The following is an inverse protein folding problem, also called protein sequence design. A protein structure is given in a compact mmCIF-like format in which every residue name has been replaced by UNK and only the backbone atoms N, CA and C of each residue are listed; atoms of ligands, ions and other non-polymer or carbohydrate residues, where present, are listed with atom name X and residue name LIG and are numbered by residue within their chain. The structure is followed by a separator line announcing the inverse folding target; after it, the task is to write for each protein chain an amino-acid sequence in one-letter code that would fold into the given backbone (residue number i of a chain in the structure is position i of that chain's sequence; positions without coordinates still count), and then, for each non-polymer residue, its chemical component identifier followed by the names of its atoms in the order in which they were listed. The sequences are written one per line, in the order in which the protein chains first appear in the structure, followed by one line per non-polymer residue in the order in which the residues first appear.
data_IF_094992390377
#
_entry.id   IF_094992390377
#
_cell.length_a   1.000
_cell.length_b   1.000
_cell.length_c   1.000
_cell.angle_alpha   90.00
_cell.angle_beta   90.00
_cell.angle_gamma   90.00
#
_symmetry.space_group_name_H-M   'P 1'
#
loop_
_entity.id
_entity.type
_entity.pdbx_description
1 polymer ?
#
# COMPACT_ATOMS: atom_id res chain seq x y z
N UNK A 1 -2.97 39.10 27.99
CA UNK A 1 -3.30 40.87 27.47
C UNK A 1 -1.76 41.16 27.69
N UNK A 2 -0.38 40.64 26.90
CA UNK A 2 0.67 41.12 26.82
C UNK A 2 0.69 41.59 25.66
N UNK A 3 0.88 42.24 25.00
CA UNK A 3 1.70 42.72 23.80
C UNK A 3 3.43 42.75 24.13
N UNK A 4 4.09 42.46 22.72
CA UNK A 4 5.56 43.19 22.62
C UNK A 4 5.67 43.05 21.05
N UNK A 5 5.85 44.33 20.83
CA UNK A 5 6.16 44.81 19.25
C UNK A 5 6.98 45.35 19.53
N UNK A 6 7.87 45.46 18.15
CA UNK A 6 8.70 46.35 17.22
C UNK A 6 10.34 45.63 17.07
N UNK A 7 11.14 45.31 16.54
CA UNK A 7 11.33 46.17 15.27
C UNK A 7 11.05 45.88 14.04
N UNK A 8 10.88 46.61 12.95
CA UNK A 8 11.80 46.31 11.57
C UNK A 8 12.99 47.37 11.11
N UNK A 9 13.87 46.32 10.37
CA UNK A 9 15.06 46.78 9.76
C UNK A 9 15.31 46.45 8.14
N UNK A 10 15.19 47.51 7.61
CA UNK A 10 15.39 47.71 5.91
C UNK A 10 16.86 47.89 5.64
N UNK A 11 17.48 46.65 4.63
CA UNK A 11 18.23 47.21 3.89
C UNK A 11 18.57 46.56 2.53
N UNK A 12 18.36 47.91 1.94
CA UNK A 12 18.60 47.84 0.38
C UNK A 12 20.40 48.14 0.05
N UNK A 13 20.91 47.02 -0.91
CA UNK A 13 21.55 47.47 -1.81
C UNK A 13 22.02 46.79 -3.12
N UNK A 14 22.38 47.55 -3.99
CA UNK A 14 22.10 46.65 -5.42
C UNK A 14 23.58 47.01 -6.29
N UNK A 15 24.12 45.68 -6.73
CA UNK A 15 25.13 46.29 -7.12
C UNK A 15 24.84 45.70 -8.90
N UNK A 16 25.11 46.43 -10.43
CA UNK A 16 25.09 46.05 -11.60
C UNK A 16 26.17 45.36 -11.87
N UNK A 17 26.20 44.18 -13.01
CA UNK A 17 27.36 43.27 -13.63
C UNK A 17 27.30 43.42 -15.09
N UNK A 18 27.21 44.14 -15.98
CA UNK A 18 27.18 43.58 -17.42
C UNK A 18 28.35 43.80 -18.34
N UNK A 19 28.87 42.91 -18.98
CA UNK A 19 29.84 42.94 -20.37
C UNK A 19 29.89 41.36 -20.75
N UNK A 20 29.11 40.96 -22.23
CA UNK A 20 29.31 41.69 -23.25
C UNK A 20 30.76 41.17 -23.91
N UNK A 21 30.46 39.91 -24.96
CA UNK A 21 31.46 39.79 -26.09
C UNK A 21 30.93 38.45 -26.99
N UNK A 22 30.63 38.36 -28.23
CA UNK A 22 30.98 38.58 -29.30
C UNK A 22 30.71 37.96 -30.42
N UNK A 23 30.06 38.23 -31.61
CA UNK A 23 29.53 37.13 -32.65
C UNK A 23 30.40 36.55 -33.54
N UNK A 24 30.12 35.60 -34.16
CA UNK A 24 30.73 34.51 -35.42
C UNK A 24 29.85 34.00 -35.95
N UNK A 25 30.05 33.92 -37.60
CA UNK A 25 28.97 33.93 -38.26
C UNK A 25 29.73 32.50 -39.50
N UNK A 26 29.04 31.92 -40.04
CA UNK A 26 29.06 31.54 -41.53
C UNK A 26 30.23 30.90 -42.51
N UNK A 27 30.36 30.05 -42.74
CA UNK A 27 29.30 29.52 -43.83
C UNK A 27 28.45 28.27 -43.80
N UNK A 28 27.55 27.75 -44.77
CA UNK A 28 27.05 26.64 -44.91
C UNK A 28 27.44 26.13 -46.76
N UNK A 29 27.34 24.24 -46.37
CA UNK A 29 27.16 24.12 -47.97
C UNK A 29 26.80 22.64 -47.22
N UNK A 30 25.97 22.21 -48.47
CA UNK A 30 24.74 21.06 -48.19
C UNK A 30 25.87 19.74 -48.57
N UNK A 31 25.57 18.59 -48.08
CA UNK A 31 25.13 17.12 -49.11
C UNK A 31 24.88 16.40 -48.49
N UNK A 32 23.82 15.35 -49.08
CA UNK A 32 23.26 14.73 -48.83
C UNK A 32 22.89 13.89 -49.53
N UNK A 33 22.74 12.45 -49.82
CA UNK A 33 22.52 11.45 -48.84
C UNK A 33 23.08 10.35 -49.50
N UNK A 34 22.90 9.05 -48.46
CA UNK A 34 22.52 7.87 -48.86
C UNK A 34 22.55 6.62 -47.63
N UNK A 35 21.43 5.71 -47.46
CA UNK A 35 21.46 4.96 -46.17
C UNK A 35 22.30 4.12 -45.72
N UNK A 36 22.55 3.92 -44.93
CA UNK A 36 23.11 2.54 -43.98
C UNK A 36 22.90 2.13 -42.63
N UNK A 37 21.67 0.96 -42.74
CA UNK A 37 21.85 0.63 -41.48
C UNK A 37 21.87 1.37 -39.54
N UNK A 38 20.41 0.96 -38.91
CA UNK A 38 20.08 1.95 -37.46
C UNK A 38 21.25 0.99 -36.73
N UNK A 39 22.11 1.03 -35.82
CA UNK A 39 22.80 0.52 -35.42
C UNK A 39 21.55 0.07 -34.31
N UNK A 40 21.26 -1.76 -34.22
CA UNK A 40 20.80 -2.19 -33.81
C UNK A 40 20.95 -2.16 -31.98
N UNK A 41 20.64 -1.37 -31.42
CA UNK A 41 20.30 -0.57 -29.74
C UNK A 41 19.63 -1.30 -29.46
N UNK A 42 19.31 -2.71 -29.49
CA UNK A 42 19.43 -3.58 -28.10
C UNK A 42 20.23 -3.77 -27.00
N UNK A 43 20.26 -2.71 -26.34
CA UNK A 43 21.04 -2.92 -25.11
C UNK A 43 20.31 -3.62 -24.19
N UNK A 44 20.16 -5.17 -24.51
CA UNK A 44 20.26 -5.99 -23.24
C UNK A 44 20.07 -5.25 -22.11
N UNK A 45 18.79 -4.35 -21.14
CA UNK A 45 19.41 -4.41 -19.54
C UNK A 45 19.90 -5.76 -19.33
N UNK A 46 21.00 -4.96 -18.50
CA UNK A 46 21.82 -6.13 -17.51
C UNK A 46 20.62 -6.52 -16.49
N UNK A 47 21.05 -7.93 -16.41
CA UNK A 47 20.33 -9.29 -15.46
C UNK A 47 20.16 -8.85 -13.96
N UNK A 48 21.70 -8.08 -14.08
CA UNK A 48 21.93 -7.19 -12.89
C UNK A 48 20.87 -6.07 -11.84
N UNK A 49 20.39 -5.16 -13.08
CA UNK A 49 19.77 -3.96 -12.98
C UNK A 49 18.16 -4.55 -12.10
N UNK A 50 17.66 -6.02 -12.50
CA UNK A 50 16.24 -5.88 -12.01
C UNK A 50 16.17 -6.55 -10.67
N UNK A 51 17.78 -6.79 -9.93
CA UNK A 51 17.41 -7.36 -8.89
C UNK A 51 17.02 -6.75 -7.52
N UNK A 52 17.66 -5.52 -7.96
CA UNK A 52 17.33 -4.49 -6.84
C UNK A 52 15.44 -3.54 -7.46
N UNK A 53 14.80 -4.02 -8.68
CA UNK A 53 13.80 -3.36 -8.46
C UNK A 53 12.63 -3.03 -7.11
N UNK A 54 12.30 -2.84 -6.79
CA UNK A 54 10.71 -3.41 -5.77
C UNK A 54 9.97 -4.57 -6.62
N UNK A 55 9.83 -5.66 -5.68
CA UNK A 55 8.61 -6.54 -6.32
C UNK A 55 7.40 -5.90 -7.15
N UNK A 56 7.17 -6.42 -8.58
CA UNK A 56 6.00 -5.68 -9.37
C UNK A 56 4.13 -6.67 -8.90
N UNK A 57 3.24 -5.44 -8.61
CA UNK A 57 2.41 -6.66 -9.02
C UNK A 57 2.11 -7.32 -9.93
N UNK A 58 2.55 -7.72 -11.06
CA UNK A 58 2.79 -8.59 -12.08
C UNK A 58 3.30 -10.13 -11.21
N UNK A 59 4.19 -9.52 -10.69
CA UNK A 59 5.55 -10.51 -9.75
C UNK A 59 4.49 -11.52 -9.17
N UNK A 60 4.00 -10.75 -8.29
CA UNK A 60 3.12 -11.38 -7.32
C UNK A 60 1.90 -11.42 -7.47
N UNK A 61 1.16 -11.10 -8.22
CA UNK A 61 -0.65 -11.61 -9.02
C UNK A 61 0.26 -13.12 -9.80
N UNK A 62 1.44 -13.13 -10.36
CA UNK A 62 1.57 -14.79 -10.99
C UNK A 62 1.67 -15.67 -10.10
N UNK A 63 2.43 -15.80 -8.75
CA UNK A 63 2.05 -16.19 -7.61
C UNK A 63 0.83 -16.56 -7.24
N UNK A 64 -0.41 -15.57 -6.52
CA UNK A 64 -1.43 -15.92 -6.84
C UNK A 64 -2.61 -16.17 -7.67
N UNK A 65 -2.16 -16.66 -8.92
CA UNK A 65 -3.06 -16.80 -9.95
C UNK A 65 -4.64 -17.74 -9.88
N UNK A 66 -4.06 -18.95 -9.02
CA UNK A 66 -5.23 -20.21 -8.79
C UNK A 66 -5.18 -20.05 -7.39
N UNK A 67 -6.32 -20.62 -6.60
CA UNK A 67 -7.00 -20.68 -5.39
C UNK A 67 -6.97 -22.20 -5.01
N UNK A 68 -6.11 -22.52 -4.52
CA UNK A 68 -5.98 -23.95 -3.43
C UNK A 68 -6.73 -23.10 -2.42
N UNK A 69 -8.26 -23.61 -1.89
CA UNK A 69 -9.25 -23.10 -1.09
C UNK A 69 -8.59 -23.66 0.29
N UNK A 70 -8.60 -22.77 1.49
CA UNK A 70 -8.39 -23.40 2.91
C UNK A 70 -9.49 -22.82 3.51
N UNK A 71 -10.49 -21.95 3.72
CA UNK A 71 -11.39 -21.66 4.21
C UNK A 71 -13.07 -23.23 4.02
N UNK A 72 -13.39 -23.02 4.97
CA UNK A 72 -14.70 -24.20 5.34
C UNK A 72 -16.06 -23.29 4.00
N UNK A 73 -15.62 -22.30 3.69
CA UNK A 73 -16.92 -21.26 3.39
C UNK A 73 -15.91 -20.30 2.53
N UNK A 74 -17.13 -19.08 2.11
CA UNK A 74 -16.43 -18.19 1.48
C UNK A 74 -17.21 -17.29 2.27
N UNK A 75 -16.27 -15.78 1.99
CA UNK A 75 -17.07 -14.62 2.50
C UNK A 75 -17.94 -13.92 1.56
N UNK A 76 -18.57 -12.83 2.45
CA UNK A 76 -19.11 -11.76 1.86
C UNK A 76 -18.14 -10.62 1.45
N UNK A 77 -18.22 -9.80 0.58
CA UNK A 77 -17.67 -8.28 0.61
C UNK A 77 -18.39 -7.29 1.23
N UNK A 78 -19.58 -7.17 1.49
CA UNK A 78 -20.49 -6.14 1.48
C UNK A 78 -21.65 -7.03 2.89
N UNK A 79 -21.30 -6.23 4.29
CA UNK A 79 -22.97 -6.40 5.14
C UNK A 79 -24.39 -7.17 4.14
N UNK A 80 -24.74 -6.41 3.42
CA UNK A 80 -25.67 -6.61 2.46
C UNK A 80 -25.69 -6.99 0.97
N UNK A 81 -24.86 -7.98 1.43
CA UNK A 81 -24.51 -8.76 0.03
C UNK A 81 -25.50 -10.16 0.44
N UNK A 82 -26.40 -10.50 -0.45
CA UNK A 82 -26.58 -11.98 -0.31
C UNK A 82 -26.01 -12.66 -0.57
N UNK A 83 -24.75 -13.26 -1.42
CA UNK A 83 -23.99 -13.65 -2.03
C UNK A 83 -22.44 -14.23 -1.52
N UNK A 84 -22.05 -14.85 -0.46
CA UNK A 84 -20.78 -14.96 -0.09
C UNK A 84 -20.05 -15.84 -1.23
N UNK A 85 -18.55 -15.05 -2.24
CA UNK A 85 -18.38 -14.99 -3.27
C UNK A 85 -16.77 -15.30 -3.39
N UNK A 86 -16.05 -14.92 -1.92
CA UNK A 86 -14.63 -14.63 -1.84
C UNK A 86 -14.16 -15.79 -0.46
N UNK A 87 -13.71 -16.87 -1.20
CA UNK A 87 -12.39 -17.89 -0.76
C UNK A 87 -11.06 -17.41 -0.18
N UNK A 88 -11.21 -17.61 0.93
CA UNK A 88 -9.48 -17.73 1.50
C UNK A 88 -8.98 -19.08 0.77
N UNK A 89 -7.64 -18.46 0.10
CA UNK A 89 -6.98 -19.32 -0.43
C UNK A 89 -4.98 -19.46 -0.09
N UNK A 90 -4.74 -20.55 0.24
CA UNK A 90 -3.07 -20.67 0.64
C UNK A 90 -2.40 -21.40 -0.55
N UNK A 91 -0.92 -20.68 -0.15
CA UNK A 91 0.06 -21.13 -0.53
C UNK A 91 0.58 -21.97 0.65
N UNK A 92 2.62 -22.14 0.04
CA UNK A 92 2.92 -22.64 0.96
C UNK A 92 3.49 -21.60 2.06
N UNK A 93 3.73 -20.60 1.42
CA UNK A 93 4.34 -19.09 2.31
C UNK A 93 3.59 -18.32 2.29
N UNK A 94 2.43 -18.29 2.28
CA UNK A 94 1.22 -16.86 1.77
C UNK A 94 -0.18 -17.80 2.26
N UNK A 95 -1.36 -16.55 2.83
CA UNK A 95 -2.66 -16.89 2.37
C UNK A 95 -3.13 -15.60 1.82
N UNK A 96 -3.84 -15.90 0.81
CA UNK A 96 -4.42 -14.66 -0.17
C UNK A 96 -5.97 -14.80 -0.24
N UNK A 97 -6.58 -13.60 -0.96
CA UNK A 97 -7.92 -13.77 -1.43
C UNK A 97 -7.84 -12.38 -2.00
N UNK A 98 -9.24 -12.11 -2.56
CA UNK A 98 -9.51 -11.25 -3.73
C UNK A 98 -10.52 -11.05 -3.57
N UNK A 99 -10.73 -9.49 -3.37
CA UNK A 99 -11.90 -8.77 -2.56
C UNK A 99 -12.64 -7.27 -2.89
N UNK A 100 -12.99 -6.44 -2.40
CA UNK A 100 -13.40 -5.23 -2.82
C UNK A 100 -12.41 -4.87 -1.57
N UNK A 101 -12.56 -3.28 -1.40
CA UNK A 101 -12.19 -2.93 0.02
C UNK A 101 -12.67 -1.55 0.49
N UNK A 102 -12.92 -2.29 1.46
CA UNK A 102 -14.24 -1.33 2.58
C UNK A 102 -13.05 -0.51 3.43
N UNK A 103 -13.25 0.48 3.83
CA UNK A 103 -12.50 1.49 4.50
C UNK A 103 -12.94 1.28 6.07
N UNK A 104 -12.11 0.69 7.00
CA UNK A 104 -12.26 0.91 8.33
C UNK A 104 -11.13 2.07 9.00
N UNK A 105 -11.74 2.61 9.47
CA UNK A 105 -11.64 3.61 10.54
C UNK A 105 -11.62 3.50 11.97
N UNK A 106 -11.59 2.11 12.32
CA UNK A 106 -11.67 2.03 14.19
C UNK A 106 -10.07 2.24 14.45
N UNK A 107 -9.96 2.55 16.02
CA UNK A 107 -9.18 2.72 16.61
C UNK A 107 -9.07 4.19 17.06
N UNK A 108 -7.99 4.63 16.71
CA UNK A 108 -7.42 6.17 17.35
C UNK A 108 -8.58 7.18 16.28
N UNK A 109 -9.19 8.13 17.57
CA UNK A 109 -9.94 9.43 16.72
C UNK A 109 -9.08 10.15 16.47
N UNK A 110 -9.50 10.56 15.01
CA UNK A 110 -8.46 11.74 14.41
C UNK A 110 -9.74 12.25 13.70
N UNK A 111 -9.01 13.68 12.70
CA UNK A 111 -9.63 14.19 11.73
C UNK A 111 -10.53 13.49 11.09
N UNK A 112 -9.81 12.22 10.41
CA UNK A 112 -10.49 11.73 9.12
C UNK A 112 -11.06 10.38 9.87
N UNK A 113 -10.99 10.07 10.81
CA UNK A 113 -11.56 8.90 11.70
C UNK A 113 -11.89 9.02 12.82
N UNK A 114 -13.22 8.90 12.78
CA UNK A 114 -14.28 9.79 14.11
C UNK A 114 -15.58 9.54 13.71
N UNK A 115 -16.21 9.46 15.21
CA UNK A 115 -17.83 9.34 15.20
C UNK A 115 -19.02 9.90 14.01
N UNK A 116 -18.27 11.47 13.57
CA UNK A 116 -18.87 12.27 12.55
C UNK A 116 -18.47 11.51 11.21
N UNK A 117 -17.66 11.35 10.74
CA UNK A 117 -16.92 10.44 9.72
C UNK A 117 -17.98 8.97 9.14
N UNK A 118 -17.38 8.41 9.95
CA UNK A 118 -18.09 7.40 9.84
C UNK A 118 -18.84 6.92 11.10
N UNK A 119 -20.26 6.23 10.83
CA UNK A 119 -20.80 6.19 11.47
C UNK A 119 -20.93 4.58 12.39
N UNK A 120 -19.89 3.73 12.05
CA UNK A 120 -19.56 2.96 12.63
C UNK A 120 -18.27 2.85 13.38
N UNK A 121 -17.80 3.82 13.72
CA UNK A 121 -16.33 3.92 14.12
C UNK A 121 -16.49 3.31 15.50
N UNK A 122 -15.27 2.15 15.99
CA UNK A 122 -15.03 2.06 16.97
C UNK A 122 -14.03 2.67 17.41
N UNK A 123 -13.33 2.80 18.73
CA UNK A 123 -12.34 3.37 19.31
C UNK A 123 -11.06 2.41 19.82
N UNK A 124 -11.35 1.58 19.17
CA UNK A 124 -10.39 0.24 19.38
C UNK A 124 -10.38 -0.52 18.54
N UNK A 125 -9.18 -1.17 17.91
CA UNK A 125 -8.80 -2.03 17.04
C UNK A 125 -8.21 -3.27 17.49
N UNK A 126 -8.42 -4.53 17.46
CA UNK A 126 -8.38 -6.13 17.42
C UNK A 126 -6.72 -6.05 18.14
N UNK A 127 -5.79 -5.68 17.38
CA UNK A 127 -4.34 -5.01 18.30
C UNK A 127 -4.51 -3.70 18.02
N UNK A 128 -3.18 -3.85 19.26
CA UNK A 128 -2.42 -2.14 19.95
C UNK A 128 -0.77 -2.06 19.36
N UNK A 129 -0.88 -0.95 19.29
CA UNK A 129 0.28 -0.44 19.10
C UNK A 129 1.18 -1.35 20.64
N UNK A 130 2.82 -0.95 20.00
CA UNK A 130 3.62 -1.49 21.26
C UNK A 130 3.29 -0.45 22.60
N UNK A 131 2.93 0.15 22.95
CA UNK A 131 2.09 1.53 23.81
C UNK A 131 1.15 0.87 24.58
N UNK A 132 0.08 -0.57 24.40
CA UNK A 132 -0.69 -0.55 24.14
C UNK A 132 -1.91 0.14 24.18
N UNK A 133 -1.72 0.78 23.07
CA UNK A 133 -3.44 1.56 22.55
C UNK A 133 -3.62 1.23 21.28
N UNK A 134 -4.78 2.02 20.54
CA UNK A 134 -5.52 1.29 19.72
C UNK A 134 -4.68 1.57 18.91
N UNK A 135 -4.54 0.93 16.94
CA UNK A 135 -3.86 1.74 15.97
C UNK A 135 -4.56 3.02 15.18
N UNK A 136 -4.04 3.48 14.71
CA UNK A 136 -4.53 4.88 13.97
C UNK A 136 -4.31 4.81 12.54
N UNK A 137 -5.92 4.49 12.33
CA UNK A 137 -6.03 4.22 10.85
C UNK A 137 -5.63 4.90 10.10
N UNK A 138 -5.64 6.30 10.41
CA UNK A 138 -5.19 7.26 9.25
C UNK A 138 -4.11 7.99 9.38
N UNK A 139 -3.07 6.85 9.58
CA UNK A 139 -1.75 6.80 9.88
C UNK A 139 -1.05 5.66 9.12
N UNK A 140 -1.48 4.39 9.66
CA UNK A 140 -0.81 3.04 9.69
C UNK A 140 -1.47 2.06 8.75
N UNK A 141 -0.88 2.32 7.44
CA UNK A 141 -1.35 0.93 6.52
C UNK A 141 -2.02 -0.32 7.23
N UNK A 142 -2.69 -0.59 7.23
CA UNK A 142 -3.52 -2.33 8.33
C UNK A 142 -4.52 -2.87 7.20
N UNK A 143 -4.67 -4.21 7.09
CA UNK A 143 -6.11 -5.00 6.56
C UNK A 143 -6.25 -5.37 7.64
N UNK A 144 -8.06 -5.29 7.72
CA UNK A 144 -8.75 -6.37 8.09
C UNK A 144 -8.87 -7.69 8.01
N UNK A 145 -8.34 -8.77 8.88
CA UNK A 145 -9.26 -9.90 8.68
C UNK A 145 -10.37 -10.27 9.62
N UNK A 146 -11.16 -11.19 8.88
CA UNK A 146 -12.38 -12.03 9.43
C UNK A 146 -12.36 -12.42 10.74
N UNK A 147 -12.73 -12.18 11.50
CA UNK A 147 -13.00 -12.69 13.57
C UNK A 147 -12.56 -14.21 13.03
N UNK A 148 -11.71 -15.10 13.89
CA UNK A 148 -12.07 -16.24 14.06
C UNK A 148 -13.04 -17.32 14.01
N UNK A 149 -13.54 -17.93 12.67
CA UNK A 149 -14.25 -18.70 13.27
C UNK A 149 -14.49 -19.85 12.52
N UNK A 150 -15.76 -20.77 12.31
CA UNK A 150 -16.02 -21.56 11.60
C UNK A 150 -15.77 -21.73 9.87
N UNK A 151 -15.67 -20.37 9.25
CA UNK A 151 -14.60 -20.24 7.69
C UNK A 151 -13.52 -20.56 7.80
N UNK A 152 -13.05 -19.36 8.46
CA UNK A 152 -11.22 -19.71 8.66
C UNK A 152 -11.19 -18.95 10.09
N UNK A 153 -9.60 -19.54 10.58
CA UNK A 153 -9.60 -19.09 11.32
C UNK A 153 -7.71 -18.75 11.41
N UNK A 154 -7.61 -17.17 11.20
CA UNK A 154 -6.17 -16.45 10.73
C UNK A 154 -4.97 -17.52 11.33
N UNK A 155 -5.17 -17.76 12.69
CA UNK A 155 -3.88 -18.02 13.43
C UNK A 155 -3.65 -19.36 13.52
N UNK A 156 -4.45 -20.08 12.71
CA UNK A 156 -4.06 -21.48 12.09
C UNK A 156 -3.20 -21.61 10.85
N UNK A 157 -3.42 -20.25 9.88
CA UNK A 157 -2.37 -19.89 9.16
C UNK A 157 -0.80 -18.86 9.59
N UNK A 158 -0.49 -19.40 10.76
CA UNK A 158 0.80 -18.86 10.91
C UNK A 158 0.10 -17.13 10.93
N UNK A 159 -1.11 -16.74 11.01
CA UNK A 159 -1.06 -15.06 11.27
C UNK A 159 -1.45 -14.53 12.39
N UNK A 160 -0.99 -12.71 12.70
CA UNK A 160 -1.24 -12.58 13.87
C UNK A 160 -1.09 -11.07 13.74
N UNK A 161 -1.57 -10.40 14.66
CA UNK A 161 -1.70 -8.94 14.19
C UNK A 161 -0.13 -8.87 14.40
N UNK A 162 -0.02 -8.02 13.14
CA UNK A 162 1.45 -7.10 12.80
C UNK A 162 1.91 -8.39 11.87
N UNK A 163 1.44 -9.04 11.61
CA UNK A 163 2.01 -10.05 10.23
C UNK A 163 1.61 -9.58 8.76
N UNK A 164 2.59 -9.47 8.04
CA UNK A 164 2.86 -8.62 6.58
C UNK A 164 2.10 -9.18 5.45
N UNK A 165 0.76 -7.84 4.76
CA UNK A 165 0.23 -8.15 3.94
C UNK A 165 0.88 -7.41 2.52
N UNK A 166 1.11 -8.01 1.64
CA UNK A 166 1.18 -6.76 0.46
C UNK A 166 -0.45 -7.16 -0.18
N UNK A 167 -0.61 -5.66 -0.31
CA UNK A 167 -1.90 -5.45 -0.81
C UNK A 167 -2.00 -4.76 -2.30
N UNK A 168 -2.60 -5.46 -3.33
CA UNK A 168 -2.44 -5.43 -4.87
C UNK A 168 -4.01 -4.40 -5.05
N UNK A 169 -3.56 -3.57 -5.82
CA UNK A 169 -4.88 -2.71 -6.37
C UNK A 169 -4.18 -1.76 -7.93
N UNK A 170 -4.94 -2.73 -8.80
CA UNK A 170 -4.33 -2.07 -10.25
C UNK A 170 -2.85 -2.14 -10.27
N UNK A 171 -1.60 -1.83 -10.71
CA UNK A 171 -0.70 -1.74 -10.84
C UNK A 171 0.65 -1.25 -9.21
N UNK A 172 -0.31 -1.39 -8.27
CA UNK A 172 0.79 -0.48 -7.12
C UNK A 172 0.43 -1.78 -5.93
N UNK A 173 1.75 -2.00 -5.35
CA UNK A 173 1.82 -2.82 -4.29
C UNK A 173 2.29 -1.85 -3.07
N UNK A 174 1.79 -2.27 -2.00
CA UNK A 174 1.46 -1.30 -0.70
C UNK A 174 1.54 -2.84 0.61
N UNK A 175 2.86 -2.63 1.61
CA UNK A 175 2.77 -3.45 2.48
C UNK A 175 2.41 -2.88 3.81
N UNK A 176 1.38 -3.53 4.17
CA UNK A 176 0.43 -3.62 5.31
C UNK A 176 0.59 -4.36 6.37
N UNK A 177 0.23 -4.49 7.39
CA UNK A 177 -0.08 -5.59 8.66
C UNK A 177 -1.53 -5.46 9.06
N UNK A 178 -1.82 -7.03 9.50
CA UNK A 178 -2.95 -7.27 9.98
C UNK A 178 -3.01 -6.37 11.15
N UNK A 179 -4.00 -5.31 11.10
CA UNK A 179 -4.28 -4.53 12.40
C UNK A 179 -5.35 -4.90 13.09
N UNK A 180 -6.58 -5.30 12.49
CA UNK A 180 -7.76 -4.94 12.81
C UNK A 180 -8.36 -7.02 12.78
N UNK A 181 -9.73 -6.87 13.53
CA UNK A 181 -10.30 -7.67 12.73
C UNK A 181 -12.14 -7.38 12.75
N UNK A 182 -12.66 -8.04 11.73
CA UNK A 182 -13.87 -7.53 11.08
C UNK A 182 -14.51 -8.73 11.30
N UNK A 183 -16.21 -8.12 10.85
CA UNK A 183 -17.07 -9.38 11.31
C UNK A 183 -16.93 -10.61 10.43
N UNK A 184 -17.57 -12.01 11.45
CA UNK A 184 -17.02 -13.03 11.39
C UNK A 184 -17.93 -13.80 9.29
N UNK A 185 -18.28 -12.65 9.15
CA UNK A 185 -18.54 -13.25 7.82
C UNK A 185 -18.27 -12.41 6.49
N UNK A 186 -17.61 -10.89 6.51
CA UNK A 186 -17.53 -10.59 5.69
C UNK A 186 -15.84 -10.25 5.57
N UNK A 187 -14.90 -9.80 4.29
CA UNK A 187 -13.96 -9.82 4.21
C UNK A 187 -13.55 -9.07 2.76
N UNK A 188 -12.38 -8.01 3.23
CA UNK A 188 -11.81 -7.08 2.14
C UNK A 188 -12.22 -5.75 2.60
N UNK A 189 -11.44 -5.48 4.12
CA UNK A 189 -11.57 -4.25 4.42
C UNK A 189 -10.28 -3.97 5.04
N UNK A 190 -9.37 -2.60 4.79
CA UNK A 190 -8.63 -1.91 4.74
C UNK A 190 -8.36 -0.83 5.89
N UNK A 191 -7.21 -0.33 6.33
CA UNK A 191 -7.06 1.21 6.70
C UNK A 191 -7.31 2.07 5.58
N UNK A 192 -7.41 3.53 6.30
CA UNK A 192 -7.61 4.93 5.84
C UNK A 192 -6.42 4.86 5.04
N UNK A 193 -5.25 5.01 5.68
CA UNK A 193 -4.10 5.47 5.35
C UNK A 193 -3.56 4.37 4.07
N UNK A 194 -4.00 2.76 4.34
CA UNK A 194 -3.75 2.34 3.44
C UNK A 194 -4.71 2.36 1.65
N UNK A 195 -5.85 2.79 2.16
CA UNK A 195 -6.73 3.68 0.76
C UNK A 195 -5.95 4.30 0.03
N UNK A 196 -5.52 5.55 1.07
CA UNK A 196 -4.62 6.83 0.30
C UNK A 196 -3.64 6.21 -0.53
N UNK A 197 -2.73 5.55 0.31
CA UNK A 197 -1.29 4.82 -0.50
C UNK A 197 -2.01 3.93 -1.97
N UNK A 198 -2.90 3.47 -1.96
CA UNK A 198 -3.20 2.54 -3.00
C UNK A 198 -4.41 3.65 -3.79
N UNK A 199 -4.74 4.87 -3.52
CA UNK A 199 -4.69 5.84 -4.65
C UNK A 199 -6.71 5.01 -4.61
N UNK A 200 -7.26 4.66 -3.74
CA UNK A 200 -8.51 4.51 -3.31
C UNK A 200 -8.67 5.73 -2.13
N UNK A 201 -10.12 6.09 -2.99
CA UNK A 201 -10.85 6.92 -2.08
C UNK A 201 -11.20 6.63 -0.22
N UNK A 202 -10.37 7.07 0.51
CA UNK A 202 -10.42 6.77 2.19
C UNK A 202 -11.73 7.27 2.80
N UNK A 203 -12.34 7.40 1.99
CA UNK A 203 -13.71 7.91 3.15
C UNK A 203 -14.43 6.96 3.45
N UNK A 204 -15.16 6.33 4.45
CA UNK A 204 -15.36 5.79 5.25
C UNK A 204 -16.88 4.78 4.85
N UNK A 205 -17.14 5.76 4.28
CA UNK A 205 -18.70 5.76 4.11
C UNK A 205 -18.86 5.38 2.50
N UNK A 206 -18.00 6.20 1.62
CA UNK A 206 -18.45 6.18 0.28
C UNK A 206 -16.88 6.28 -0.73
N UNK A 207 -16.46 5.79 -0.01
CA UNK A 207 -15.28 5.35 -0.33
C UNK A 207 -14.78 3.99 -0.91
N UNK A 208 -14.08 3.73 -1.03
CA UNK A 208 -13.25 2.16 -1.41
C UNK A 208 -13.28 1.76 -2.46
N UNK A 209 -13.23 0.79 -2.54
CA UNK A 209 -12.97 -0.01 -4.57
C UNK A 209 -13.92 -1.53 -4.27
N UNK A 210 -14.98 -1.74 -5.23
CA UNK A 210 -15.98 -2.90 -4.91
C UNK A 210 -15.22 -4.03 -5.36
N UNK A 211 -13.84 -3.92 -6.26
CA UNK A 211 -13.26 -5.44 -6.07
C UNK A 211 -12.39 -4.82 -6.82
N UNK A 212 -11.22 -6.07 -6.83
CA UNK A 212 -9.52 -5.70 -7.90
C UNK A 212 -8.61 -5.43 -6.70
N UNK A 213 -8.26 -6.03 -5.22
CA UNK A 213 -7.56 -6.27 -4.11
C UNK A 213 -7.21 -7.08 -3.96
N UNK A 214 -6.10 -7.41 -3.60
CA UNK A 214 -5.55 -8.70 -3.39
C UNK A 214 -4.80 -8.70 -2.31
N UNK A 215 -4.97 -9.41 -1.90
CA UNK A 215 -4.31 -9.58 -0.17
C UNK A 215 -4.03 -10.76 -0.17
N UNK A 216 -1.91 -10.73 0.06
CA UNK A 216 -1.49 -11.60 0.28
C UNK A 216 -0.40 -11.47 1.45
N UNK A 217 -1.11 -12.25 2.66
CA UNK A 217 -0.84 -12.62 4.17
C UNK A 217 0.24 -13.25 3.97
N UNK A 218 1.65 -12.90 4.36
CA UNK A 218 3.08 -13.86 4.46
C UNK A 218 2.71 -14.77 5.96
N UNK A 219 2.79 -15.89 5.89
CA UNK A 219 2.64 -16.77 7.09
C UNK A 219 3.88 -16.35 8.05
N UNK A 220 3.41 -16.69 8.87
CA UNK A 220 4.82 -16.84 9.99
C UNK A 220 5.84 -15.27 9.77
N UNK A 221 4.81 -14.65 9.86
CA UNK A 221 5.60 -12.94 9.62
C UNK A 221 5.05 -11.78 10.52
N UNK A 222 5.94 -11.25 11.11
CA UNK A 222 5.66 -10.29 12.07
C UNK A 222 6.21 -8.83 12.10
N UNK A 223 5.70 -7.82 12.20
CA UNK A 223 6.38 -6.50 12.55
C UNK A 223 6.17 -6.47 13.96
N UNK A 224 7.86 -5.60 14.44
CA UNK A 224 7.36 -5.33 16.41
C UNK A 224 8.26 -3.76 15.64
N UNK A 225 7.63 -2.39 16.58
CA UNK A 225 6.60 -2.53 16.70
C UNK A 225 5.28 -2.54 15.98
N UNK A 226 3.81 -3.14 15.83
CA UNK A 226 3.44 -3.10 14.99
C UNK A 226 3.03 -1.51 14.23
N UNK A 227 3.04 -0.57 14.77
CA UNK A 227 3.02 0.42 14.26
C UNK A 227 3.56 1.60 13.18
N UNK A 228 4.81 0.57 12.94
CA UNK A 228 6.33 1.03 12.17
C UNK A 228 5.48 0.70 10.74
N UNK A 229 5.24 1.98 10.19
CA UNK A 229 5.21 1.26 8.75
C UNK A 229 6.35 1.49 7.88
N UNK A 230 7.48 1.85 8.45
CA UNK A 230 8.72 1.73 7.63
C UNK A 230 9.25 0.10 8.06
N UNK A 231 8.91 -0.46 8.70
CA UNK A 231 9.54 -1.80 8.79
C UNK A 231 8.24 -2.77 8.23
N UNK A 232 6.97 -2.87 8.26
CA UNK A 232 6.17 -3.02 7.21
C UNK A 232 6.58 -3.50 6.25
N UNK A 233 6.71 -2.49 5.70
CA UNK A 233 7.30 -1.74 4.13
C UNK A 233 8.44 -2.62 3.51
N UNK A 234 9.84 -2.09 4.54
CA UNK A 234 10.87 -3.39 4.62
C UNK A 234 10.80 -4.89 4.83
N UNK A 235 10.48 -5.23 5.71
CA UNK A 235 9.72 -6.57 5.59
C UNK A 235 9.06 -7.07 4.45
N UNK A 236 8.09 -6.51 4.11
CA UNK A 236 7.09 -6.89 3.03
C UNK A 236 7.73 -6.88 1.89
N UNK A 237 8.72 -6.18 1.92
CA UNK A 237 9.20 -6.42 0.30
C UNK A 237 10.02 -7.65 0.38
N UNK A 238 10.85 -7.98 1.71
CA UNK A 238 11.68 -8.72 1.58
C UNK A 238 10.96 -10.27 1.28
N UNK A 239 10.04 -10.63 2.02
CA UNK A 239 9.23 -11.58 1.96
C UNK A 239 8.50 -11.72 0.70
N UNK A 240 8.41 -10.24 -0.04
CA UNK A 240 7.84 -10.46 -1.59
C UNK A 240 9.11 -10.98 -2.18
N UNK A 241 9.92 -10.80 -2.21
CA UNK A 241 11.53 -11.20 -3.08
C UNK A 241 11.58 -12.47 -2.70
N UNK A 242 11.66 -13.13 -1.56
CA UNK A 242 11.24 -14.69 -1.12
C UNK A 242 9.84 -15.34 -2.02
N UNK A 243 8.88 -14.65 -1.58
CA UNK A 243 7.68 -15.24 -2.64
C UNK A 243 7.46 -15.88 -3.42
N UNK A 244 8.08 -14.66 -4.79
CA UNK A 244 8.47 -14.22 -6.02
C UNK A 244 9.69 -15.14 -6.71
N UNK A 245 10.16 -16.27 -5.77
CA UNK A 245 11.89 -16.54 -5.89
C UNK A 245 12.85 -15.53 -6.02
N UNK A 246 12.80 -14.76 -5.73
CA UNK A 246 13.94 -13.88 -5.45
C UNK A 246 15.28 -13.36 -4.43
#
# INVERSE_FOLDING_TARGET
MRTRTFALTAATSAVCGAALLGPAALPATADVPVPGTPPDTRAGLAPEALTDAPVSAEELLAEVRSCRQISRGKYRTDANSSKATVPVCGTTDAVFWKADMDIDCDGRKTKACNTRTDPYFQSQTAFQTSRGKPLDSARLPFVVVPAPGRIWDYRKSGLTGGSVVAVIHKDQVRYAVIGDTGPAGIIGEGSYALAEELSIDPHPTTGGAASGVTYIAFKDSRVSPIESRAKAESRGEELARAFVGR
#
